data_IF_300849965960
#
_entry.id   IF_300849965960
#
_cell.length_a   1.000
_cell.length_b   1.000
_cell.length_c   1.000
_cell.angle_alpha   90.00
_cell.angle_beta   90.00
_cell.angle_gamma   90.00
#
_symmetry.space_group_name_H-M   'P 1'
#
loop_
_entity.id
_entity.type
_entity.pdbx_description
1 polymer ?
#
# COMPACT_ATOMS: atom_id res chain seq x y z
N UNK A 1 38.31 25.14 -9.36
CA UNK A 1 37.18 25.03 -9.86
C UNK A 1 36.28 26.33 -10.10
N UNK A 2 36.19 26.58 -11.70
CA UNK A 2 35.47 28.01 -11.94
C UNK A 2 34.28 28.54 -11.38
N UNK A 3 33.62 29.61 -10.89
CA UNK A 3 32.25 29.49 -10.19
C UNK A 3 31.30 29.55 -11.29
N UNK A 4 32.02 29.31 -12.52
CA UNK A 4 30.52 28.78 -13.63
C UNK A 4 30.05 27.16 -13.22
N UNK A 5 31.55 26.24 -13.00
CA UNK A 5 30.91 25.25 -12.70
C UNK A 5 30.24 24.92 -11.46
N UNK A 6 30.70 25.49 -10.29
CA UNK A 6 29.26 25.47 -8.73
C UNK A 6 27.97 25.81 -9.25
N UNK A 7 27.89 27.18 -10.25
CA UNK A 7 26.20 27.47 -10.46
C UNK A 7 25.92 26.74 -11.02
N UNK A 8 26.40 25.72 -12.12
CA UNK A 8 26.35 24.44 -13.12
C UNK A 8 25.42 23.37 -11.97
N UNK A 9 26.06 22.81 -10.82
CA UNK A 9 26.08 21.99 -10.09
C UNK A 9 25.05 22.31 -9.24
N UNK A 10 24.68 23.34 -8.37
CA UNK A 10 23.75 23.90 -7.62
C UNK A 10 22.19 24.21 -8.71
N UNK A 11 22.53 24.17 -9.72
CA UNK A 11 21.17 24.30 -10.38
C UNK A 11 20.96 22.54 -10.85
N UNK A 12 21.65 21.80 -10.92
CA UNK A 12 21.59 20.44 -11.46
C UNK A 12 20.94 19.64 -10.40
N UNK A 13 21.56 20.20 -9.03
CA UNK A 13 21.52 19.13 -7.79
C UNK A 13 19.64 19.69 -7.68
N UNK A 14 19.12 21.05 -7.59
CA UNK A 14 17.95 21.31 -7.16
C UNK A 14 16.92 20.84 -8.27
N UNK A 15 17.62 20.89 -9.77
CA UNK A 15 16.47 19.96 -10.32
C UNK A 15 15.98 18.30 -10.33
N UNK A 16 16.88 18.09 -9.35
CA UNK A 16 16.77 16.42 -9.46
C UNK A 16 16.20 16.00 -8.13
N UNK A 17 16.00 17.04 -7.26
CA UNK A 17 15.03 17.29 -5.34
C UNK A 17 13.42 17.23 -6.50
N UNK A 18 12.75 17.58 -7.44
CA UNK A 18 11.62 17.99 -7.53
C UNK A 18 10.84 17.10 -7.96
N UNK A 19 11.19 15.57 -7.96
CA UNK A 19 10.70 14.20 -8.91
C UNK A 19 10.65 13.47 -7.65
N UNK A 20 10.44 13.51 -6.70
CA UNK A 20 9.88 12.82 -5.64
C UNK A 20 8.78 12.01 -5.99
N UNK A 21 8.85 10.41 -5.43
CA UNK A 21 7.48 9.64 -5.87
C UNK A 21 6.17 10.29 -5.07
N UNK A 22 5.16 10.06 -6.67
CA UNK A 22 3.69 10.83 -6.05
C UNK A 22 2.85 9.84 -5.44
N UNK A 23 3.01 10.60 -3.89
CA UNK A 23 2.20 9.89 -2.73
C UNK A 23 0.48 9.25 -2.85
N UNK A 24 0.27 10.60 -4.00
CA UNK A 24 -1.13 10.38 -4.18
C UNK A 24 -1.35 8.76 -5.36
N UNK A 25 -0.58 8.46 -6.41
CA UNK A 25 -0.61 7.54 -7.31
C UNK A 25 -0.94 6.47 -6.29
N UNK A 26 0.24 5.82 -5.36
CA UNK A 26 0.29 5.31 -4.44
C UNK A 26 -0.99 4.77 -3.91
N UNK A 27 -1.54 5.91 -2.92
CA UNK A 27 -3.02 5.74 -2.11
C UNK A 27 -4.21 5.32 -3.21
N UNK A 28 -3.78 6.57 -4.99
CA UNK A 28 -5.32 6.09 -5.61
C UNK A 28 -4.98 4.61 -5.99
N UNK A 29 -3.72 3.81 -6.14
CA UNK A 29 -3.17 2.42 -6.39
C UNK A 29 -4.16 1.66 -5.50
N UNK A 30 -3.99 1.93 -4.05
CA UNK A 30 -4.35 0.79 -2.95
C UNK A 30 -5.73 1.06 -3.12
N UNK A 31 -6.46 2.24 -2.60
CA UNK A 31 -7.89 2.00 -3.09
C UNK A 31 -8.39 1.60 -4.26
N UNK A 32 -7.98 1.41 -5.66
CA UNK A 32 -8.28 0.91 -6.80
C UNK A 32 -8.01 -0.34 -6.36
N UNK A 33 -7.13 -1.25 -5.84
CA UNK A 33 -6.92 -2.82 -5.87
C UNK A 33 -8.30 -3.17 -4.51
N UNK A 34 -8.49 -2.69 -4.21
CA UNK A 34 -9.65 -2.68 -2.91
C UNK A 34 -11.35 -3.15 -3.62
N UNK A 35 -11.28 -1.93 -4.04
CA UNK A 35 -12.31 -1.90 -5.20
C UNK A 35 -12.62 -3.36 -5.88
N UNK A 36 -11.36 -3.70 -6.81
CA UNK A 36 -11.50 -4.55 -7.67
C UNK A 36 -11.40 -6.19 -6.68
N UNK A 37 -10.99 -5.89 -5.61
CA UNK A 37 -11.09 -7.12 -4.57
C UNK A 37 -12.23 -6.88 -4.00
N UNK A 38 -13.50 -6.15 -3.93
CA UNK A 38 -14.42 -6.48 -3.01
C UNK A 38 -15.31 -6.95 -5.06
N UNK A 39 -15.17 -6.65 -5.66
CA UNK A 39 -15.83 -7.10 -6.67
C UNK A 39 -15.46 -8.28 -7.06
N UNK A 40 -14.50 -8.70 -6.91
CA UNK A 40 -14.71 -10.43 -6.88
C UNK A 40 -15.80 -11.28 -6.07
N UNK A 41 -15.91 -10.35 -4.77
CA UNK A 41 -16.65 -11.33 -3.92
C UNK A 41 -18.55 -11.28 -4.23
N UNK A 42 -18.40 -10.33 -5.07
CA UNK A 42 -20.10 -9.74 -5.35
C UNK A 42 -20.20 -11.31 -6.81
N UNK A 43 -21.30 -12.27 -6.36
CA UNK A 43 -21.67 -12.83 -7.20
C UNK A 43 -22.30 -12.48 -8.26
N UNK A 44 -23.19 -11.18 -8.30
CA UNK A 44 -23.82 -10.72 -9.28
C UNK A 44 -22.86 -9.62 -10.52
N UNK A 45 -21.46 -9.99 -10.17
CA UNK A 45 -20.92 -9.30 -11.43
C UNK A 45 -20.02 -10.29 -12.07
N UNK A 46 -20.11 -10.21 -13.72
CA UNK A 46 -19.74 -10.68 -14.21
C UNK A 46 -18.43 -11.10 -14.44
N UNK A 47 -17.46 -12.04 -14.84
CA UNK A 47 -16.44 -12.62 -14.80
C UNK A 47 -15.79 -11.50 -15.55
N UNK A 48 -16.36 -10.87 -16.91
CA UNK A 48 -16.29 -10.16 -17.71
C UNK A 48 -15.26 -8.39 -16.92
N UNK A 49 -16.69 -8.54 -16.30
CA UNK A 49 -16.28 -7.12 -15.49
C UNK A 49 -15.01 -7.10 -14.51
N UNK A 50 -15.12 -8.65 -13.68
CA UNK A 50 -13.88 -8.81 -12.66
C UNK A 50 -12.33 -8.33 -13.35
N UNK A 51 -12.41 -9.32 -14.63
CA UNK A 51 -10.95 -9.28 -15.31
C UNK A 51 -10.50 -8.10 -16.14
N UNK A 52 -11.87 -7.05 -16.66
CA UNK A 52 -11.63 -5.91 -16.74
C UNK A 52 -10.96 -5.19 -15.65
N UNK A 53 -11.65 -5.08 -14.22
CA UNK A 53 -11.26 -4.11 -13.34
C UNK A 53 -9.71 -4.62 -12.80
N UNK A 54 -9.22 -5.88 -12.88
CA UNK A 54 -7.67 -6.71 -12.30
C UNK A 54 -6.85 -5.95 -13.57
N UNK A 55 -7.31 -6.10 -14.80
CA UNK A 55 -6.18 -5.70 -16.17
C UNK A 55 -5.98 -4.48 -15.99
N UNK A 56 -6.84 -3.62 -15.89
CA UNK A 56 -6.78 -1.83 -15.94
C UNK A 56 -5.93 -1.44 -14.61
N UNK A 57 -6.65 -1.92 -13.02
CA UNK A 57 -5.53 -2.05 -12.02
C UNK A 57 -4.18 -2.01 -12.15
N UNK A 58 -3.87 -3.45 -12.88
CA UNK A 58 -2.28 -3.84 -13.78
C UNK A 58 -1.61 -3.02 -14.50
N UNK A 59 -2.22 -2.45 -14.99
CA UNK A 59 -1.67 -1.42 -16.32
C UNK A 59 -1.49 0.15 -15.73
N UNK A 60 -2.04 0.61 -14.77
CA UNK A 60 -2.24 1.89 -14.39
C UNK A 60 -1.36 2.06 -12.80
N UNK A 61 -1.52 0.81 -12.52
CA UNK A 61 -0.47 0.99 -10.48
C UNK A 61 0.26 0.33 -10.48
N UNK A 62 0.46 -1.15 -11.20
CA UNK A 62 0.92 -2.32 -10.60
C UNK A 62 3.02 -0.83 -10.61
N UNK A 63 3.44 -0.35 -11.11
CA UNK A 63 4.50 0.51 -10.73
C UNK A 63 4.32 0.76 -9.22
N UNK A 64 5.54 0.68 -8.47
CA UNK A 64 5.39 0.54 -6.96
C UNK A 64 4.44 0.18 -6.35
N UNK A 65 3.68 -0.51 -6.66
CA UNK A 65 2.73 -1.36 -5.90
C UNK A 65 3.58 -2.62 -4.91
N UNK A 66 3.23 -3.08 -3.84
CA UNK A 66 3.82 -4.05 -3.02
C UNK A 66 3.33 -5.15 -4.30
N UNK A 67 4.83 -6.18 -4.46
CA UNK A 67 4.42 -7.20 -5.04
C UNK A 67 3.82 -8.14 -5.03
N UNK A 68 3.37 -8.91 -3.75
CA UNK A 68 2.12 -9.63 -3.62
C UNK A 68 0.92 -9.06 -3.55
N UNK A 69 0.69 -7.80 -3.89
CA UNK A 69 -0.90 -7.09 -5.04
C UNK A 69 -0.74 -7.38 -6.24
N UNK A 70 0.74 -7.05 -6.95
CA UNK A 70 0.68 -7.55 -8.00
C UNK A 70 0.55 -9.23 -8.41
N UNK A 71 1.50 -9.72 -7.91
CA UNK A 71 1.03 -11.29 -7.69
C UNK A 71 -0.13 -11.99 -7.61
N UNK A 72 -1.22 -11.24 -6.49
CA UNK A 72 -2.02 -11.32 -6.30
C UNK A 72 -3.45 -11.20 -8.10
N UNK A 73 -3.05 -10.36 -8.39
CA UNK A 73 -3.84 -9.47 -9.49
C UNK A 73 -3.34 -10.57 -10.83
N UNK A 74 -2.17 -10.44 -10.81
CA UNK A 74 -2.09 -11.85 -11.92
C UNK A 74 -2.66 -12.97 -11.61
N UNK A 75 -2.38 -13.62 -10.73
CA UNK A 75 -3.02 -14.62 -10.32
C UNK A 75 -4.80 -14.68 -10.50
N UNK A 76 -5.38 -13.87 -10.07
CA UNK A 76 -6.61 -13.11 -10.17
C UNK A 76 -7.03 -13.34 -11.80
N UNK A 77 -6.26 -12.35 -12.23
CA UNK A 77 -6.77 -12.63 -13.79
C UNK A 77 -6.54 -14.13 -14.88
N UNK A 78 -5.68 -14.93 -14.30
CA UNK A 78 -5.56 -15.97 -14.96
C UNK A 78 -6.57 -16.81 -14.34
N UNK A 79 -6.93 -16.61 -13.26
CA UNK A 79 -8.10 -18.25 -12.54
C UNK A 79 -9.42 -17.76 -13.58
N UNK A 80 -9.57 -15.82 -13.57
CA UNK A 80 -11.06 -15.69 -14.19
C UNK A 80 -10.92 -16.26 -16.00
N UNK A 81 -9.91 -16.21 -16.23
CA UNK A 81 -9.64 -16.45 -17.94
C UNK A 81 -9.58 -18.09 -18.20
N UNK A 82 -9.37 -18.64 -16.99
CA UNK A 82 -9.18 -20.41 -16.86
C UNK A 82 -10.63 -20.84 -16.77
N UNK A 83 -11.51 -19.91 -16.12
CA UNK A 83 -12.94 -20.11 -15.75
C UNK A 83 -13.59 -20.40 -17.30
N UNK A 84 -13.51 -19.01 -18.04
CA UNK A 84 -13.65 -18.53 -19.02
C UNK A 84 -13.48 -20.02 -20.38
N UNK A 85 -12.65 -20.12 -20.16
CA UNK A 85 -11.77 -21.44 -21.43
C UNK A 85 -12.48 -22.57 -21.07
N UNK A 86 -12.95 -22.42 -19.89
CA UNK A 86 -13.42 -24.44 -19.09
C UNK A 86 -15.06 -24.11 -19.46
N UNK A 87 -15.67 -23.00 -19.70
CA UNK A 87 -17.23 -22.77 -19.67
C UNK A 87 -17.12 -22.72 -21.76
N UNK A 88 -16.44 -22.90 -22.19
CA UNK A 88 -16.24 -22.71 -23.76
C UNK A 88 -16.07 -23.90 -24.18
N UNK A 89 -15.83 -24.95 -23.35
CA UNK A 89 -15.40 -26.30 -24.06
C UNK A 89 -16.54 -27.21 -23.81
N UNK A 90 -17.49 -26.97 -22.52
CA UNK A 90 -18.65 -27.47 -22.58
C UNK A 90 -20.04 -27.76 -24.08
N UNK A 91 -19.42 -29.34 -24.82
CA UNK A 91 -19.96 -29.58 -25.44
C UNK A 91 -21.87 -29.04 -25.66
N UNK A 92 -22.27 -28.41 -26.58
CA UNK A 92 -23.94 -27.92 -27.05
C UNK A 92 -24.00 -28.80 -27.41
N UNK A 93 -24.07 -29.92 -26.20
CA UNK A 93 -24.91 -31.38 -26.54
C UNK A 93 -26.50 -31.53 -26.52
N UNK A 94 -26.47 -30.93 -27.65
CA UNK A 94 -28.20 -31.17 -27.94
C UNK A 94 -29.01 -30.42 -27.53
N UNK A 95 -29.57 -29.27 -27.60
CA UNK A 95 -30.97 -28.81 -27.98
C UNK A 95 -31.10 -28.04 -29.03
N UNK A 96 -31.61 -28.67 -30.16
CA UNK A 96 -32.51 -28.42 -31.03
C UNK A 96 -33.58 -28.28 -31.03
N UNK A 97 -33.72 -26.21 -30.49
CA UNK A 97 -35.10 -25.95 -30.31
C UNK A 97 -35.55 -25.64 -31.78
N UNK A 98 -35.99 -25.80 -32.70
CA UNK A 98 -36.72 -25.70 -33.53
C UNK A 98 -37.39 -24.07 -33.97
N UNK A 99 -36.97 -23.38 -34.75
CA UNK A 99 -37.05 -22.39 -35.59
C UNK A 99 -38.52 -21.36 -35.71
N UNK A 100 -38.85 -20.51 -35.07
CA UNK A 100 -39.55 -19.50 -35.62
C UNK A 100 -39.34 -18.14 -35.98
N UNK A 101 -38.93 -17.31 -36.60
CA UNK A 101 -39.64 -16.97 -38.05
C UNK A 101 -38.50 -15.25 -37.87
N UNK A 102 -38.50 -14.69 -39.15
CA UNK A 102 -38.29 -13.03 -39.02
C UNK A 102 -38.81 -12.13 -38.91
N UNK A 103 -39.00 -11.36 -38.08
CA UNK A 103 -39.23 -9.53 -37.48
C UNK A 103 -38.14 -9.24 -37.26
N UNK A 104 -37.85 -7.96 -38.22
CA UNK A 104 -37.03 -6.80 -37.88
C UNK A 104 -37.43 -6.43 -36.68
N UNK A 105 -36.79 -4.77 -36.86
CA UNK A 105 -35.56 -4.11 -37.29
C UNK A 105 -34.35 -4.04 -35.75
N UNK A 106 -33.34 -3.54 -35.95
CA UNK A 106 -32.35 -2.86 -35.24
C UNK A 106 -32.80 -1.23 -34.71
N UNK A 107 -32.95 -2.15 -32.75
CA UNK A 107 -32.69 -0.76 -32.35
C UNK A 107 -31.07 -0.25 -32.25
N UNK A 108 -30.61 0.23 -32.22
CA UNK A 108 -29.54 0.65 -31.93
C UNK A 108 -29.40 0.80 -29.92
N UNK A 109 -28.65 -0.05 -29.48
CA UNK A 109 -28.00 0.47 -27.91
C UNK A 109 -28.23 1.88 -27.67
N UNK A 110 -28.75 2.51 -27.00
CA UNK A 110 -28.76 3.93 -26.22
C UNK A 110 -27.48 4.25 -25.84
N UNK A 111 -26.78 5.24 -26.22
CA UNK A 111 -25.66 5.57 -26.06
C UNK A 111 -25.54 5.98 -24.89
N UNK A 112 -25.02 4.64 -23.64
CA UNK A 112 -25.27 5.40 -22.24
C UNK A 112 -23.78 6.49 -22.07
N UNK A 113 -24.10 7.58 -22.29
CA UNK A 113 -23.57 8.66 -21.55
C UNK A 113 -22.54 8.14 -20.44
N UNK A 114 -21.38 8.25 -20.49
CA UNK A 114 -20.15 8.31 -19.82
C UNK A 114 -20.86 9.47 -18.72
N UNK A 115 -21.15 9.00 -17.16
CA UNK A 115 -21.44 9.75 -15.88
C UNK A 115 -19.85 10.99 -16.43
N UNK A 116 -20.52 11.93 -16.75
CA UNK A 116 -19.29 13.09 -16.85
C UNK A 116 -18.55 13.59 -15.77
N UNK A 117 -17.18 13.31 -15.61
CA UNK A 117 -16.07 13.82 -14.27
C UNK A 117 -16.50 14.67 -14.06
N UNK A 118 -16.48 14.50 -12.56
CA UNK A 118 -16.94 15.35 -11.76
C UNK A 118 -16.10 17.00 -12.06
N UNK A 119 -16.95 17.91 -12.13
CA UNK A 119 -15.88 19.54 -12.12
C UNK A 119 -15.20 18.97 -10.63
N UNK A 120 -13.84 19.37 -11.20
CA UNK A 120 -12.52 19.67 -10.47
C UNK A 120 -12.87 20.64 -9.09
N UNK A 121 -13.53 20.17 -8.19
CA UNK A 121 -13.64 21.07 -7.44
C UNK A 121 -12.05 21.94 -6.68
N UNK A 122 -11.35 23.30 -6.95
CA UNK A 122 -10.51 23.02 -6.27
C UNK A 122 -11.03 23.03 -4.53
N UNK A 123 -10.41 22.16 -3.96
CA UNK A 123 -9.86 22.39 -2.55
C UNK A 123 -9.48 23.48 -2.02
N UNK A 124 -10.18 24.54 -1.84
CA UNK A 124 -9.40 25.52 -1.31
C UNK A 124 -9.27 25.12 0.14
N UNK A 125 -8.20 24.60 0.39
CA UNK A 125 -7.66 24.25 1.83
C UNK A 125 -7.38 25.43 2.61
N UNK A 126 -8.58 25.79 3.01
CA UNK A 126 -8.33 26.63 3.86
C UNK A 126 -7.26 26.68 5.33
N UNK A 127 -6.38 27.62 5.21
CA UNK A 127 -5.31 26.89 6.42
C UNK A 127 -5.41 27.84 7.28
N UNK A 128 -6.41 27.77 8.13
CA UNK A 128 -6.51 28.06 9.21
C UNK A 128 -5.40 28.67 10.67
N UNK A 129 -4.74 29.39 10.22
CA UNK A 129 -4.38 30.08 11.45
C UNK A 129 -4.19 29.19 12.77
N UNK A 130 -3.24 28.25 12.77
CA UNK A 130 -2.64 27.68 13.75
C UNK A 130 -1.55 29.22 14.68
N UNK A 131 -2.72 29.49 15.56
CA UNK A 131 -2.17 30.10 16.88
C UNK A 131 -0.97 29.97 17.23
N UNK A 132 0.03 30.53 17.00
CA UNK A 132 1.19 30.63 17.86
C UNK A 132 1.57 30.52 18.99
N UNK A 133 1.58 29.46 20.11
CA UNK A 133 1.88 29.43 20.93
C UNK A 133 3.23 29.31 20.89
N UNK A 134 3.87 30.52 22.18
CA UNK A 134 5.09 30.23 22.22
C UNK A 134 5.84 29.28 23.36
N UNK A 135 6.37 28.51 22.69
CA UNK A 135 7.35 27.39 23.30
C UNK A 135 8.04 27.81 24.47
N UNK A 136 7.40 27.57 26.29
CA UNK A 136 8.16 28.31 27.12
C UNK A 136 9.96 27.84 27.22
N UNK A 137 10.50 28.30 27.84
CA UNK A 137 12.02 27.41 28.41
C UNK A 137 12.31 26.31 28.61
N UNK A 138 12.83 25.61 27.90
CA UNK A 138 12.90 23.96 28.29
C UNK A 138 14.14 24.19 29.45
N UNK A 139 13.70 23.71 30.79
CA UNK A 139 14.55 23.54 31.39
C UNK A 139 15.46 21.82 30.62
N UNK A 140 16.75 22.41 30.63
CA UNK A 140 17.43 20.96 30.15
C UNK A 140 17.90 19.65 31.00
N UNK A 141 16.86 18.88 31.24
CA UNK A 141 17.18 17.93 31.86
C UNK A 141 17.72 17.01 30.73
N UNK A 142 18.71 16.58 31.02
CA UNK A 142 19.58 15.63 30.87
C UNK A 142 19.24 14.70 29.69
N UNK A 143 19.84 14.34 28.77
CA UNK A 143 20.26 13.61 27.29
C UNK A 143 21.00 12.83 28.53
N UNK A 144 20.11 11.70 29.13
CA UNK A 144 20.42 10.35 29.14
C UNK A 144 20.73 9.77 27.84
N UNK A 145 21.91 10.06 27.31
CA UNK A 145 22.78 9.18 26.51
C UNK A 145 22.17 7.49 26.60
N UNK A 146 21.36 7.23 25.88
CA UNK A 146 20.93 5.68 25.80
C UNK A 146 22.22 5.28 25.08
N UNK A 147 23.62 4.84 25.44
CA UNK A 147 24.52 4.20 25.36
C UNK A 147 23.77 2.42 25.35
N UNK A 148 23.68 2.09 24.15
CA UNK A 148 23.27 0.96 23.56
C UNK A 148 24.33 0.13 23.82
N UNK A 149 24.56 -0.94 24.78
CA UNK A 149 24.82 -1.59 25.02
C UNK A 149 24.09 -2.80 25.08
N UNK A 150 23.85 -3.09 24.33
CA UNK A 150 22.63 -4.61 23.92
C UNK A 150 23.90 -5.99 25.24
N UNK A 151 22.68 -5.77 26.08
CA UNK A 151 23.41 -6.88 27.10
C UNK A 151 23.15 -7.94 26.25
N UNK A 152 23.74 -8.99 25.53
CA UNK A 152 23.66 -10.36 25.03
C UNK A 152 23.82 -11.14 26.82
N UNK A 153 22.97 -11.06 27.43
CA UNK A 153 22.69 -12.34 28.36
C UNK A 153 21.44 -12.48 28.89
N UNK A 154 21.26 -14.10 28.73
CA UNK A 154 19.76 -14.30 28.34
C UNK A 154 19.12 -14.85 29.58
N UNK A 155 17.66 -15.23 29.85
CA UNK A 155 17.03 -15.82 30.01
C UNK A 155 16.10 -17.04 29.18
N UNK A 156 15.83 -18.17 29.24
CA UNK A 156 14.73 -19.31 28.47
C UNK A 156 14.08 -20.00 29.15
N UNK A 157 12.71 -19.27 29.37
CA UNK A 157 11.45 -19.68 30.36
C UNK A 157 10.26 -18.97 29.71
N UNK A 158 9.87 -19.68 28.61
CA UNK A 158 8.23 -19.63 28.19
C UNK A 158 8.20 -20.16 26.69
N UNK A 159 7.67 -21.22 25.98
CA UNK A 159 7.72 -21.41 24.79
C UNK A 159 6.10 -20.82 23.78
N UNK A 160 6.68 -19.93 22.80
CA UNK A 160 5.47 -19.77 21.84
C UNK A 160 5.06 -21.22 20.85
N UNK A 161 3.80 -21.19 20.49
CA UNK A 161 3.21 -22.25 19.92
C UNK A 161 3.62 -22.19 18.35
N UNK A 162 4.03 -23.10 17.76
CA UNK A 162 4.55 -23.94 17.21
C UNK A 162 4.60 -22.92 15.93
N UNK A 163 5.91 -23.16 15.10
CA UNK A 163 6.58 -22.16 14.05
C UNK A 163 5.45 -22.42 12.87
N UNK A 164 4.98 -21.64 12.01
CA UNK A 164 4.72 -22.01 10.42
C UNK A 164 6.30 -22.21 9.73
N UNK A 165 6.48 -22.59 9.03
CA UNK A 165 7.92 -23.12 8.72
C UNK A 165 7.52 -22.12 6.92
N UNK A 166 8.11 -21.01 7.22
CA UNK A 166 8.70 -19.86 6.48
C UNK A 166 9.35 -20.61 5.24
N UNK A 167 8.93 -20.06 3.62
CA UNK A 167 9.18 -19.96 2.62
C UNK A 167 11.07 -19.09 3.01
N UNK A 168 11.44 -20.18 2.55
CA UNK A 168 13.11 -19.45 2.47
C UNK A 168 13.14 -18.40 1.52
N UNK A 169 12.64 -17.32 0.90
CA UNK A 169 12.63 -16.32 0.48
C UNK A 169 13.98 -15.53 1.05
N UNK A 170 14.66 -14.77 0.47
CA UNK A 170 16.01 -14.29 1.17
C UNK A 170 15.28 -13.06 1.86
N UNK A 171 15.68 -13.04 3.46
CA UNK A 171 15.36 -12.23 3.87
C UNK A 171 15.85 -10.72 3.41
N UNK A 172 14.84 -9.38 2.76
CA UNK A 172 14.77 -8.68 2.96
C UNK A 172 16.11 -7.61 3.66
N UNK A 173 17.44 -7.12 3.07
CA UNK A 173 18.12 -6.53 3.90
C UNK A 173 17.48 -5.49 4.93
N UNK A 174 17.83 -5.56 6.30
CA UNK A 174 17.72 -4.63 7.61
C UNK A 174 15.99 -5.10 8.25
N UNK A 175 15.50 -6.60 7.17
CA UNK A 175 14.36 -7.31 8.46
C UNK A 175 14.99 -7.66 9.33
N UNK A 176 16.56 -8.18 9.91
CA UNK A 176 16.30 -8.31 11.66
C UNK A 176 16.50 -7.19 12.25
N UNK A 177 17.30 -5.99 12.01
CA UNK A 177 17.14 -4.63 12.29
C UNK A 177 15.51 -4.45 12.61
N UNK A 178 15.00 -4.55 12.09
CA UNK A 178 13.27 -3.94 12.07
C UNK A 178 12.56 -5.01 12.85
N UNK A 179 12.93 -6.43 13.30
CA UNK A 179 12.48 -7.08 14.00
C UNK A 179 13.26 -6.46 15.43
N UNK A 180 14.43 -6.69 15.71
CA UNK A 180 14.53 -6.00 16.91
C UNK A 180 14.48 -4.76 16.83
N UNK A 181 14.12 -3.89 16.35
CA UNK A 181 13.58 -2.21 16.83
C UNK A 181 12.46 -2.54 17.21
N UNK A 182 11.59 -3.64 16.97
CA UNK A 182 10.20 -3.71 17.26
C UNK A 182 9.89 -4.10 18.75
N UNK A 183 11.06 -5.40 18.68
CA UNK A 183 11.13 -6.01 20.14
C UNK A 183 11.62 -5.14 21.23
N UNK A 184 11.90 -4.37 21.37
CA UNK A 184 12.81 -3.06 21.82
C UNK A 184 11.72 -2.23 22.20
N UNK A 185 11.17 -1.45 21.18
CA UNK A 185 9.41 -0.87 21.03
C UNK A 185 7.93 -1.22 21.94
N UNK A 186 8.17 -2.59 21.84
CA UNK A 186 6.84 -3.81 22.66
C UNK A 186 7.20 -3.98 23.87
N UNK A 187 8.58 -4.18 24.37
CA UNK A 187 9.00 -3.88 25.80
C UNK A 187 8.92 -2.54 26.47
N UNK A 188 9.11 -1.60 25.37
CA UNK A 188 9.39 -0.24 26.78
C UNK A 188 7.63 0.45 26.58
N UNK A 189 6.87 0.33 25.52
CA UNK A 189 5.81 0.35 25.86
C UNK A 189 4.44 -0.43 26.84
N UNK A 190 5.25 -1.81 26.54
CA UNK A 190 4.52 -2.67 28.26
C UNK A 190 4.94 -1.98 28.82
N UNK A 191 5.72 -1.09 29.09
CA UNK A 191 5.74 -0.47 31.09
C UNK A 191 4.87 0.76 30.81
N UNK A 192 4.25 1.10 30.15
CA UNK A 192 3.35 2.09 29.95
C UNK A 192 2.65 2.36 30.92
N UNK A 193 2.33 2.96 32.35
CA UNK A 193 0.84 2.57 32.97
C UNK A 193 -0.54 3.26 32.54
N UNK A 194 -0.98 2.05 32.36
CA UNK A 194 -2.32 2.75 31.74
C UNK A 194 -2.43 3.30 30.50
N UNK A 195 -1.71 2.33 29.98
CA UNK A 195 -1.11 2.85 27.96
C UNK A 195 -1.38 4.08 28.35
N UNK A 196 -0.75 5.09 29.01
CA UNK A 196 -0.02 6.55 29.34
C UNK A 196 -0.13 7.14 27.77
N UNK A 197 -0.58 8.07 27.07
CA UNK A 197 0.02 8.66 25.42
C UNK A 197 1.04 9.16 25.97
N UNK A 198 1.30 10.12 26.28
CA UNK A 198 2.86 10.54 26.41
C UNK A 198 3.94 9.71 26.92
N UNK A 199 4.07 8.23 27.52
CA UNK A 199 4.54 7.26 27.53
C UNK A 199 4.89 6.73 26.21
N UNK A 200 3.70 6.13 25.69
CA UNK A 200 3.65 4.87 23.70
C UNK A 200 4.18 6.17 23.26
N UNK A 201 3.57 7.60 23.14
CA UNK A 201 4.67 7.85 22.08
C UNK A 201 6.19 8.51 22.20
N UNK A 202 6.78 8.50 23.58
CA UNK A 202 8.34 8.23 23.62
C UNK A 202 8.77 7.08 23.39
N UNK A 203 8.03 6.08 23.24
CA UNK A 203 8.30 4.93 22.49
C UNK A 203 7.97 5.10 21.03
N UNK A 204 7.50 5.45 20.59
CA UNK A 204 7.31 5.91 19.33
C UNK A 204 8.51 6.55 19.11
N UNK A 205 8.90 7.84 19.38
CA UNK A 205 10.13 8.25 18.63
C UNK A 205 11.04 7.64 18.65
N UNK A 206 11.60 6.22 19.93
CA UNK A 206 12.82 5.77 20.26
C UNK A 206 12.67 4.43 19.01
N UNK A 207 11.19 4.08 18.28
CA UNK A 207 11.34 3.02 17.43
C UNK A 207 11.62 3.76 16.14
N UNK A 208 11.21 5.15 15.61
CA UNK A 208 11.50 5.74 14.38
C UNK A 208 13.16 6.04 14.77
N UNK A 209 13.98 6.79 15.81
CA UNK A 209 15.17 6.82 15.60
C UNK A 209 15.85 5.54 15.22
N UNK A 210 15.11 4.11 15.88
CA UNK A 210 16.17 2.97 15.39
C UNK A 210 15.89 2.55 14.32
N UNK A 211 14.27 2.90 13.43
CA UNK A 211 14.34 2.12 12.25
C UNK A 211 15.21 3.08 11.40
N UNK A 212 15.73 4.40 11.47
CA UNK A 212 16.62 5.00 10.62
C UNK A 212 18.24 4.62 10.66
N UNK A 213 18.41 4.03 11.80
CA UNK A 213 19.93 3.04 11.91
C UNK A 213 19.53 2.02 10.86
N UNK A 214 18.15 1.47 10.48
CA UNK A 214 18.68 0.03 9.82
C UNK A 214 18.92 0.02 8.24
N UNK A 215 18.63 1.59 7.58
CA UNK A 215 18.58 1.58 6.22
C UNK A 215 19.57 2.91 6.20
#
# INVERSE_FOLDING_TARGET
>A
MSSRARVALLTAFTALVGCGPNYRYVYDGESAFERCYGLDYDTAVADSARSSCWSAWLQSYSYGANPDRVDFARNRLAAIGGVERRAAVVPSSGARIATPGPVAPTVGPPAVMAPAAPPATPLTVDVGRVASLSPGPAEASSASRWNGRISTGGNPVNAPPPTRQDNTGAEPPGASCGHDCRAAWSTATAQCPRQDAACVARGDEGYRECMRGCF
#
